data_IF_465730966439
#
_entry.id   IF_465730966439
#
_cell.length_a   1.000
_cell.length_b   1.000
_cell.length_c   1.000
_cell.angle_alpha   90.00
_cell.angle_beta   90.00
_cell.angle_gamma   90.00
#
_symmetry.space_group_name_H-M   'P 1'
#
loop_
_entity.id
_entity.type
_entity.pdbx_description
1 polymer ?
#
# COMPACT_ATOMS: atom_id res chain seq x y z
N UNK A 1 -18.62 0.61 -9.52
CA UNK A 1 -19.73 -0.53 -9.25
C UNK A 1 -18.73 -1.59 -10.18
N UNK A 2 -17.78 -1.58 -11.28
CA UNK A 2 -17.05 -2.74 -12.13
C UNK A 2 -16.18 -3.01 -11.01
N UNK A 3 -14.93 -2.14 -10.55
CA UNK A 3 -14.17 -2.64 -9.65
C UNK A 3 -14.63 -3.48 -8.56
N UNK A 4 -15.63 -3.27 -7.59
CA UNK A 4 -16.75 -3.83 -6.87
C UNK A 4 -16.64 -5.38 -6.74
N UNK A 5 -17.37 -4.76 -8.15
CA UNK A 5 -18.03 -6.44 -8.85
C UNK A 5 -16.39 -7.14 -8.81
N UNK A 6 -15.28 -6.96 -9.41
CA UNK A 6 -14.25 -7.48 -9.95
C UNK A 6 -13.64 -8.43 -9.05
N UNK A 7 -13.28 -7.21 -7.66
CA UNK A 7 -12.64 -7.88 -6.42
C UNK A 7 -13.87 -8.75 -5.31
N UNK A 8 -14.94 -8.65 -5.17
CA UNK A 8 -16.14 -9.67 -4.93
C UNK A 8 -15.39 -11.26 -6.00
N UNK A 9 -15.55 -10.68 -7.29
CA UNK A 9 -15.12 -12.10 -8.13
C UNK A 9 -13.83 -12.88 -7.88
N UNK A 10 -12.89 -11.98 -7.78
CA UNK A 10 -11.24 -12.40 -7.24
C UNK A 10 -11.30 -12.88 -6.04
N UNK A 11 -11.95 -12.23 -4.80
CA UNK A 11 -12.27 -12.98 -3.67
C UNK A 11 -12.93 -14.46 -3.79
N UNK A 12 -14.11 -14.62 -4.28
CA UNK A 12 -14.26 -15.60 -4.64
C UNK A 12 -13.83 -16.86 -5.07
N UNK A 13 -13.09 -16.40 -6.48
CA UNK A 13 -12.11 -17.43 -7.02
C UNK A 13 -11.02 -17.76 -6.20
N UNK A 14 -10.31 -16.80 -5.52
CA UNK A 14 -9.13 -17.13 -4.70
C UNK A 14 -9.49 -17.58 -3.46
N UNK A 15 -10.90 -17.77 -2.98
CA UNK A 15 -10.83 -18.44 -1.84
C UNK A 15 -11.10 -17.87 -0.48
N UNK A 16 -10.66 -16.00 -0.59
CA UNK A 16 -10.30 -15.39 0.43
C UNK A 16 -9.23 -14.78 0.51
N UNK A 17 -8.51 -15.11 -0.53
CA UNK A 17 -7.09 -14.76 -0.29
C UNK A 17 -6.76 -13.58 -0.85
N UNK A 18 -7.56 -12.55 -1.42
CA UNK A 18 -7.75 -11.40 -2.42
C UNK A 18 -7.18 -10.51 -0.83
N UNK A 19 -5.93 -9.37 -1.03
CA UNK A 19 -5.85 -8.22 -0.61
C UNK A 19 -5.49 -7.29 -1.79
N UNK A 20 -5.98 -5.93 -1.26
CA UNK A 20 -6.32 -4.90 -2.13
C UNK A 20 -5.63 -3.89 -2.01
N UNK A 21 -4.24 -3.35 -2.83
CA UNK A 21 -3.55 -2.71 -2.52
C UNK A 21 -3.90 -0.96 -3.09
N UNK A 22 -4.03 -0.10 -2.20
CA UNK A 22 -4.59 1.20 -3.48
C UNK A 22 -4.10 2.69 -3.03
N UNK A 23 -4.18 3.44 -3.59
CA UNK A 23 -3.73 4.63 -3.33
C UNK A 23 -3.99 5.71 -4.33
N UNK A 24 -3.59 6.84 -4.17
CA UNK A 24 -4.29 8.20 -4.39
C UNK A 24 -3.29 8.46 -5.83
N UNK A 25 -2.85 7.60 -6.47
CA UNK A 25 -2.16 7.61 -7.83
C UNK A 25 -0.93 8.60 -7.82
N UNK A 26 -0.14 8.61 -8.98
CA UNK A 26 1.32 9.22 -8.81
C UNK A 26 1.06 10.47 -9.71
N UNK A 27 1.75 11.29 -10.01
CA UNK A 27 2.24 12.65 -10.23
C UNK A 27 1.98 12.66 -12.05
N UNK A 28 0.55 12.96 -12.62
CA UNK A 28 0.83 13.08 -13.43
C UNK A 28 0.39 12.17 -14.84
N UNK A 29 1.21 11.41 -14.88
CA UNK A 29 1.37 10.18 -15.76
C UNK A 29 0.25 9.52 -15.75
N UNK A 30 -0.37 8.78 -14.50
CA UNK A 30 -1.26 7.89 -14.73
C UNK A 30 -2.20 8.42 -15.31
N UNK A 31 -2.89 9.65 -14.82
CA UNK A 31 -3.95 10.74 -16.04
C UNK A 31 -3.71 10.59 -17.19
N UNK A 32 -2.76 11.33 -17.54
CA UNK A 32 -2.50 11.02 -19.00
C UNK A 32 -2.18 9.81 -20.25
N UNK A 33 -1.94 8.79 -19.19
CA UNK A 33 -2.13 7.25 -19.78
C UNK A 33 -3.34 7.03 -20.10
N UNK A 34 -4.11 8.05 -19.24
CA UNK A 34 -6.15 7.30 -19.90
C UNK A 34 -6.73 8.65 -20.43
N UNK A 35 -5.66 9.61 -20.94
CA UNK A 35 -6.00 10.43 -21.43
C UNK A 35 -7.07 11.58 -20.98
N UNK A 36 -6.49 11.84 -19.61
CA UNK A 36 -6.86 12.55 -18.72
C UNK A 36 -6.23 14.15 -18.33
N UNK A 37 -6.29 14.73 -17.43
CA UNK A 37 -5.30 16.05 -16.88
C UNK A 37 -5.23 15.57 -15.85
N UNK A 38 -3.75 15.77 -15.68
CA UNK A 38 -3.27 15.62 -13.92
C UNK A 38 -4.46 16.40 -13.17
N UNK A 39 -4.88 16.03 -11.61
CA UNK A 39 -5.61 16.29 -10.87
C UNK A 39 -4.61 16.95 -10.51
N UNK A 40 -4.63 17.99 -9.32
CA UNK A 40 -3.99 18.95 -8.54
C UNK A 40 -3.61 18.02 -6.87
N UNK A 41 -2.88 17.72 -6.43
CA UNK A 41 -2.87 17.00 -4.98
C UNK A 41 -3.97 17.15 -4.35
N UNK A 42 -4.31 18.50 -4.00
CA UNK A 42 -5.54 18.45 -3.48
C UNK A 42 -6.90 17.64 -3.91
N UNK A 43 -6.60 17.85 -4.57
CA UNK A 43 -8.25 16.90 -5.43
C UNK A 43 -7.69 15.11 -5.85
N UNK A 44 -6.80 14.96 -6.06
CA UNK A 44 -6.63 13.36 -5.79
C UNK A 44 -6.84 13.11 -4.80
N UNK A 45 -6.13 13.68 -3.41
CA UNK A 45 -6.63 13.28 -2.08
C UNK A 45 -8.22 13.31 -1.66
N UNK A 46 -9.07 14.38 -1.95
CA UNK A 46 -10.29 14.62 -1.98
C UNK A 46 -11.00 13.22 -2.79
N UNK A 47 -10.47 13.02 -4.22
CA UNK A 47 -11.07 11.75 -5.05
C UNK A 47 -10.72 10.65 -4.03
N UNK A 48 -9.46 10.21 -3.73
CA UNK A 48 -9.30 9.33 -3.03
C UNK A 48 -10.37 8.65 -1.53
N UNK A 49 -10.43 9.91 -0.82
CA UNK A 49 -11.03 9.59 0.44
C UNK A 49 -12.01 9.26 -0.08
N UNK A 50 -13.28 9.94 -1.30
CA UNK A 50 -14.55 9.77 -1.69
C UNK A 50 -14.46 8.08 -2.16
N UNK A 51 -13.39 8.09 -2.70
CA UNK A 51 -13.65 6.57 -3.51
C UNK A 51 -13.37 5.17 -2.17
N UNK A 52 -12.48 5.38 -1.83
CA UNK A 52 -12.06 4.38 -0.54
C UNK A 52 -13.48 4.31 0.30
N UNK A 53 -14.50 5.35 0.78
CA UNK A 53 -15.38 5.29 1.12
C UNK A 53 -16.42 4.43 0.63
N UNK A 54 -16.93 4.94 -0.57
CA UNK A 54 -17.59 4.22 -0.87
C UNK A 54 -17.55 2.97 -1.68
N UNK A 55 -15.80 2.59 -2.06
CA UNK A 55 -15.72 1.60 -2.33
C UNK A 55 -15.68 -0.05 -1.14
N UNK A 56 -15.16 0.81 0.19
CA UNK A 56 -15.70 0.55 1.57
C UNK A 56 -17.40 -0.34 1.50
N UNK A 57 -18.31 0.87 1.55
CA UNK A 57 -19.72 0.26 1.49
C UNK A 57 -20.10 -0.63 0.88
N UNK A 58 -19.74 -0.06 -0.98
CA UNK A 58 -20.19 -1.41 -1.93
C UNK A 58 -19.35 -2.56 -1.78
N UNK A 59 -18.46 -2.94 -0.89
CA UNK A 59 -18.21 -4.46 -0.56
C UNK A 59 -19.06 -4.85 0.46
N UNK A 60 -19.35 -4.00 1.33
CA UNK A 60 -19.85 -4.61 2.55
C UNK A 60 -21.09 -4.45 2.70
N UNK A 61 -22.35 -3.61 2.03
CA UNK A 61 -23.38 -3.79 2.58
C UNK A 61 -24.43 -4.36 0.81
N UNK A 62 -25.49 -4.94 0.87
CA UNK A 62 -25.98 -5.51 -0.04
C UNK A 62 -26.76 -4.75 -0.94
N UNK A 63 -26.75 -3.78 -0.35
CA UNK A 63 -27.19 -2.33 -1.31
C UNK A 63 -26.75 -1.00 -1.15
N UNK A 64 -25.91 -0.56 -1.90
CA UNK A 64 -25.84 1.43 -1.67
C UNK A 64 -26.25 2.10 -2.42
N UNK A 65 -26.50 3.15 -1.86
CA UNK A 65 -27.24 4.72 -2.46
C UNK A 65 -26.21 5.90 -1.06
N UNK A 66 -25.19 6.21 -2.79
CA UNK A 66 -24.41 7.28 -1.89
C UNK A 66 -24.74 8.27 -3.18
N UNK A 67 -24.74 9.34 -2.90
CA UNK A 67 -24.23 10.86 -3.79
C UNK A 67 -23.12 11.85 -2.78
N UNK A 68 -22.07 11.67 -3.43
CA UNK A 68 -20.92 12.27 -3.93
C UNK A 68 -20.62 13.38 -4.82
N UNK A 69 -19.42 14.14 -4.54
CA UNK A 69 -18.71 14.97 -5.83
C UNK A 69 -18.21 14.19 -6.80
N UNK A 70 -17.67 12.98 -6.29
CA UNK A 70 -16.66 12.52 -7.80
C UNK A 70 -17.51 10.72 -8.12
N UNK A 71 -17.89 10.92 -6.94
CA UNK A 71 -18.55 9.06 -7.30
C UNK A 71 -20.14 9.18 -6.77
N UNK A 72 -20.32 8.07 -7.55
CA UNK A 72 -21.74 8.21 -7.02
C UNK A 72 -22.42 6.84 -7.23
N UNK A 73 -23.66 6.43 -6.38
CA UNK A 73 -24.21 4.69 -6.55
C UNK A 73 -25.50 4.82 -6.12
N UNK A 74 -26.50 3.87 -7.37
CA UNK A 74 -28.13 4.31 -6.98
C UNK A 74 -28.53 3.13 -6.80
N UNK A 75 -28.69 2.34 -5.66
CA UNK A 75 -29.21 0.98 -5.67
C UNK A 75 -28.22 0.04 -6.18
N UNK A 76 -27.18 0.58 -6.24
CA UNK A 76 -25.66 -0.69 -6.46
C UNK A 76 -26.14 -1.62 -5.38
N UNK A 77 -26.28 -2.67 -6.14
CA UNK A 77 -26.20 -3.94 -5.07
C UNK A 77 -25.22 -5.33 -5.56
N UNK A 78 -24.43 -5.77 -4.95
CA UNK A 78 -23.68 -6.49 -4.53
C UNK A 78 -23.64 -8.01 -3.71
N UNK A 79 -24.54 -8.73 -4.33
CA UNK A 79 -25.00 -10.05 -3.52
C UNK A 79 -24.18 -10.90 -4.43
N UNK A 80 -23.56 -11.88 -4.33
CA UNK A 80 -23.83 -12.84 -2.42
C UNK A 80 -22.71 -11.40 -1.59
N UNK A 81 -21.68 -10.86 -2.07
CA UNK A 81 -20.87 -9.76 -1.66
C UNK A 81 -19.24 -10.86 -1.18
N UNK A 82 -18.59 -10.23 -0.62
CA UNK A 82 -17.01 -11.06 -0.24
C UNK A 82 -17.10 -11.70 0.16
N UNK A 83 -16.18 -13.12 -0.07
CA UNK A 83 -15.81 -14.26 0.71
C UNK A 83 -15.57 -14.16 2.19
N UNK A 84 -14.23 -12.95 2.39
CA UNK A 84 -13.46 -11.98 3.24
C UNK A 84 -14.79 -11.39 3.82
N UNK A 85 -15.00 -11.45 5.30
CA UNK A 85 -15.56 -10.60 6.06
C UNK A 85 -14.45 -9.58 7.16
N UNK A 86 -15.12 -8.06 7.04
CA UNK A 86 -16.26 -7.62 6.17
C UNK A 86 -16.46 -7.36 4.51
N UNK A 87 -14.86 -7.58 4.26
CA UNK A 87 -14.71 -7.51 2.99
C UNK A 87 -13.05 -7.60 2.79
N UNK A 88 -13.07 -7.63 0.95
CA UNK A 88 -11.63 -7.93 1.15
C UNK A 88 -10.37 -6.78 1.57
N UNK A 89 -9.56 -7.36 1.98
CA UNK A 89 -8.70 -6.32 3.11
C UNK A 89 -8.00 -5.04 2.33
N UNK A 90 -8.17 -4.09 2.28
CA UNK A 90 -7.26 -2.68 2.17
C UNK A 90 -5.75 -2.44 1.92
N UNK A 91 -4.79 -2.75 1.55
CA UNK A 91 -3.72 -2.05 2.04
C UNK A 91 -3.86 -0.58 1.24
N UNK A 92 -4.10 0.67 2.16
CA UNK A 92 -3.32 2.00 1.71
C UNK A 92 -2.31 2.40 1.75
N UNK A 93 -2.06 3.01 0.29
CA UNK A 93 -0.75 3.52 0.07
C UNK A 93 -0.76 4.92 0.46
N UNK A 94 -0.10 5.48 1.80
CA UNK A 94 0.01 6.89 1.67
C UNK A 94 1.28 7.16 2.41
N UNK A 95 1.62 8.45 2.38
CA UNK A 95 2.75 8.85 2.66
C UNK A 95 2.24 10.95 3.62
N UNK A 96 1.32 11.31 2.97
CA UNK A 96 0.70 12.53 3.54
C UNK A 96 -0.35 12.21 4.54
N UNK A 97 -0.93 13.62 5.37
CA UNK A 97 -1.55 13.27 6.74
C UNK A 97 -3.35 12.49 5.84
N UNK A 98 -3.59 13.12 5.41
CA UNK A 98 -5.16 12.53 4.21
C UNK A 98 -5.23 11.27 4.31
N UNK A 99 -4.34 10.45 3.54
CA UNK A 99 -4.46 9.38 3.03
C UNK A 99 -3.49 8.34 4.28
N UNK A 100 -2.80 8.45 5.03
CA UNK A 100 -2.49 8.02 6.70
C UNK A 100 -3.85 8.14 7.55
N UNK A 101 -4.60 8.76 7.52
CA UNK A 101 -6.42 9.27 8.30
C UNK A 101 -6.85 7.87 7.56
N UNK A 102 -7.13 7.51 6.15
CA UNK A 102 -7.53 6.84 5.11
C UNK A 102 -7.21 5.19 5.91
N UNK A 103 -5.96 5.06 5.61
CA UNK A 103 -5.56 4.24 6.15
C UNK A 103 -5.63 3.66 7.97
N UNK A 104 -5.63 4.37 8.33
CA UNK A 104 -6.12 4.12 9.36
C UNK A 104 -7.81 4.00 9.95
N UNK A 105 -8.68 4.72 9.15
CA UNK A 105 -10.02 4.16 9.32
C UNK A 105 -10.39 2.93 8.28
N UNK A 106 -10.11 2.48 7.39
CA UNK A 106 -10.35 1.92 6.10
C UNK A 106 -9.10 0.64 6.27
N UNK A 107 -8.13 0.86 6.34
CA UNK A 107 -6.64 0.33 6.15
C UNK A 107 -6.77 -1.58 6.93
N UNK A 108 -6.54 -2.56 6.41
CA UNK A 108 -5.71 -3.84 7.29
C UNK A 108 -4.35 -3.57 7.54
N UNK A 109 -3.58 -2.92 6.17
CA UNK A 109 -2.55 -2.62 5.92
C UNK A 109 -1.95 -0.84 5.31
N UNK A 110 -1.48 -0.48 6.10
CA UNK A 110 -0.36 0.77 5.19
C UNK A 110 0.92 0.25 4.02
N UNK A 111 0.91 0.71 3.21
CA UNK A 111 1.77 0.81 2.35
C UNK A 111 2.70 2.11 2.25
N UNK A 112 4.42 1.88 2.31
CA UNK A 112 5.05 2.81 2.19
C UNK A 112 6.46 2.71 1.28
N UNK A 113 6.68 3.72 0.24
CA UNK A 113 7.93 3.45 -0.58
C UNK A 113 9.07 4.40 0.22
N UNK A 114 8.49 4.85 1.21
CA UNK A 114 9.93 6.10 1.22
C UNK A 114 9.74 7.10 1.26
N UNK A 115 10.71 8.33 1.00
CA UNK A 115 10.24 9.76 0.91
C UNK A 115 9.93 9.76 -0.53
N UNK A 116 8.53 10.37 -0.49
CA UNK A 116 7.46 10.86 -1.93
C UNK A 116 8.15 12.25 -3.02
N UNK A 117 9.17 12.38 -2.47
CA UNK A 117 10.44 13.06 -3.40
C UNK A 117 10.58 12.54 -4.72
N UNK A 118 11.23 10.74 -3.96
CA UNK A 118 12.12 10.34 -4.69
C UNK A 118 13.27 9.46 -3.78
N UNK A 119 14.18 8.58 -4.57
CA UNK A 119 15.51 8.48 -3.82
C UNK A 119 16.64 9.17 -3.94
N UNK A 120 16.85 9.71 -5.45
CA UNK A 120 17.83 10.95 -5.98
C UNK A 120 18.07 11.94 -4.46
N UNK A 121 16.94 12.34 -3.80
CA UNK A 121 16.70 13.46 -2.98
C UNK A 121 17.26 13.11 -1.10
N UNK A 122 17.44 11.63 -0.94
CA UNK A 122 17.52 11.28 0.19
C UNK A 122 18.43 10.30 0.40
N UNK A 123 19.99 10.32 0.70
CA UNK A 123 20.98 9.97 1.48
C UNK A 123 20.80 8.24 1.90
N UNK A 124 20.79 7.42 1.89
CA UNK A 124 20.81 5.95 2.51
C UNK A 124 21.10 6.01 3.89
N UNK A 125 21.69 6.66 4.46
CA UNK A 125 21.57 6.69 6.06
C UNK A 125 20.28 7.81 6.26
N UNK A 126 19.64 7.93 5.90
CA UNK A 126 18.78 8.75 5.98
C UNK A 126 17.08 8.36 5.63
N UNK A 127 17.35 7.09 5.07
CA UNK A 127 16.22 6.66 4.87
C UNK A 127 15.55 5.55 5.70
N UNK A 128 15.89 5.18 6.82
CA UNK A 128 15.46 4.58 8.11
C UNK A 128 14.61 5.62 8.53
N UNK A 129 15.26 7.34 9.05
CA UNK A 129 14.71 8.02 9.48
C UNK A 129 13.50 8.75 9.03
N UNK A 130 13.36 8.48 7.60
CA UNK A 130 12.13 9.03 6.84
C UNK A 130 11.45 8.06 7.30
N UNK A 131 11.27 6.76 7.31
CA UNK A 131 10.12 6.00 7.92
C UNK A 131 9.94 5.84 8.63
N UNK A 132 11.00 5.83 10.22
CA UNK A 132 10.46 6.21 11.58
C UNK A 132 9.25 7.11 11.97
N UNK A 133 9.46 8.47 10.89
CA UNK A 133 8.76 9.36 11.05
C UNK A 133 7.27 9.20 10.11
N UNK A 134 7.25 8.45 9.12
CA UNK A 134 6.13 7.77 8.57
C UNK A 134 5.04 7.17 9.61
N UNK A 135 5.81 6.15 10.50
CA UNK A 135 5.26 5.53 11.37
C UNK A 135 5.00 5.98 12.45
N UNK A 136 5.36 6.89 12.53
CA UNK A 136 5.01 7.72 13.90
C UNK A 136 3.34 8.66 13.60
N UNK A 137 3.64 9.49 12.39
CA UNK A 137 2.50 9.88 11.66
C UNK A 137 0.85 9.03 11.36
N UNK A 138 1.39 7.33 11.18
CA UNK A 138 0.32 6.54 11.11
C UNK A 138 -0.33 6.22 12.45
N UNK A 139 0.25 6.11 13.44
CA UNK A 139 0.94 5.81 14.93
C UNK A 139 -0.70 7.14 15.47
N UNK A 140 -0.10 8.53 15.17
CA UNK A 140 -1.11 9.46 16.09
C UNK A 140 -2.08 9.17 14.90
N UNK A 141 -2.33 9.11 13.60
CA UNK A 141 -3.72 9.01 12.85
C UNK A 141 -4.61 7.90 13.40
N UNK A 142 -3.64 6.90 13.77
CA UNK A 142 -4.83 5.56 14.24
C UNK A 142 -5.09 6.19 15.74
N UNK A 143 -4.20 6.84 16.15
CA UNK A 143 -5.16 6.97 18.02
C UNK A 143 -6.15 8.38 17.50
N UNK A 144 -6.07 8.82 16.84
CA UNK A 144 -7.29 10.16 16.32
C UNK A 144 -8.49 9.77 15.76
N UNK A 145 -8.13 8.44 15.09
CA UNK A 145 -9.59 6.85 15.13
C UNK A 145 -9.87 6.40 16.02
N UNK A 146 -9.09 6.36 16.89
CA UNK A 146 -9.56 5.41 18.01
C UNK A 146 -9.23 4.03 17.89
N UNK A 147 -8.32 3.72 16.75
CA UNK A 147 -7.61 2.44 16.44
C UNK A 147 -5.92 2.56 17.19
N UNK A 148 -5.75 0.89 17.83
CA UNK A 148 -4.46 0.77 17.66
C UNK A 148 -3.53 0.44 16.43
N UNK A 149 -2.62 1.04 16.43
CA UNK A 149 -1.38 1.19 15.42
C UNK A 149 -1.32 -0.23 15.22
N UNK A 150 -1.07 -1.51 15.99
CA UNK A 150 -0.67 -2.60 15.75
C UNK A 150 -1.51 -3.69 15.45
N UNK A 151 -2.76 -3.07 14.99
CA UNK A 151 -3.84 -3.97 14.06
C UNK A 151 -3.41 -3.43 12.43
N UNK A 152 -2.67 -2.61 12.18
CA UNK A 152 -2.40 -2.49 10.61
C UNK A 152 -0.75 -3.26 10.42
N UNK A 153 -1.05 -4.17 9.50
CA UNK A 153 0.27 -4.48 8.76
C UNK A 153 0.56 -2.91 7.75
N UNK A 154 2.29 -3.18 8.16
CA UNK A 154 2.88 -1.75 7.70
C UNK A 154 3.91 -2.66 6.93
N UNK A 155 3.70 -2.34 5.58
CA UNK A 155 4.28 -2.74 4.37
C UNK A 155 5.31 -1.47 3.66
N UNK A 156 7.14 -2.04 3.72
CA UNK A 156 7.73 -1.40 2.72
C UNK A 156 7.90 -2.25 1.72
N UNK A 157 7.45 -1.01 0.84
CA UNK A 157 7.91 -1.69 -0.83
C UNK A 157 9.23 -0.55 -1.47
N UNK A 158 10.15 -1.54 -1.22
CA UNK A 158 11.72 -1.44 -1.70
C UNK A 158 11.82 -0.74 -2.90
N UNK A 159 11.32 0.50 -3.14
CA UNK A 159 11.12 1.30 -4.59
C UNK A 159 12.84 1.12 -4.76
N UNK A 160 12.87 2.52 -6.10
CA UNK A 160 14.05 3.10 -6.20
C UNK A 160 14.63 3.82 -5.29
N UNK A 161 15.14 3.37 -4.26
CA UNK A 161 15.55 3.38 -3.23
C UNK A 161 17.15 3.28 -3.29
N UNK A 162 18.20 4.49 -2.69
CA UNK A 162 19.88 4.37 -2.32
C UNK A 162 20.19 2.96 -2.07
N UNK A 163 19.65 2.69 -1.65
CA UNK A 163 19.79 1.15 -0.80
C UNK A 163 19.54 0.15 -1.66
N UNK A 164 20.48 -0.74 -1.01
CA UNK A 164 20.75 -2.02 -2.25
C UNK A 164 20.99 -3.44 -1.69
N UNK A 165 19.35 -3.61 -0.77
CA UNK A 165 19.26 -5.17 0.57
C UNK A 165 19.23 -6.43 -0.48
N UNK A 166 20.01 -6.08 -1.95
CA UNK A 166 19.80 -6.99 -2.37
C UNK A 166 21.11 -7.63 -3.45
N UNK A 167 22.30 -7.08 -2.72
CA UNK A 167 23.39 -7.35 -3.00
C UNK A 167 23.94 -8.22 -2.35
N UNK A 168 23.49 -8.66 -1.08
CA UNK A 168 24.04 -9.58 -0.23
C UNK A 168 23.08 -10.26 0.69
N UNK A 169 23.22 -11.60 0.81
CA UNK A 169 21.91 -12.01 2.05
C UNK A 169 22.25 -11.59 3.00
N UNK A 170 23.59 -10.79 3.83
CA UNK A 170 23.99 -10.23 5.24
C UNK A 170 23.23 -8.39 4.93
N UNK A 171 23.46 -7.96 3.70
CA UNK A 171 22.83 -6.75 3.26
C UNK A 171 21.21 -6.73 3.58
N UNK A 172 20.79 -7.87 2.86
CA UNK A 172 19.30 -8.09 3.13
C UNK A 172 18.93 -7.78 4.52
N UNK A 173 19.76 -9.12 5.43
CA UNK A 173 19.30 -9.45 6.69
C UNK A 173 19.23 -8.03 7.46
N UNK A 174 20.21 -7.50 7.56
CA UNK A 174 20.93 -6.04 7.73
C UNK A 174 19.23 -4.86 7.65
N UNK A 175 19.22 -5.15 6.59
CA UNK A 175 17.91 -4.02 6.01
C UNK A 175 17.11 -4.18 6.73
N UNK A 176 16.43 -5.49 6.61
CA UNK A 176 15.42 -6.16 6.77
C UNK A 176 15.16 -6.01 8.46
N UNK A 177 16.28 -6.08 9.35
CA UNK A 177 16.53 -5.49 10.73
C UNK A 177 15.97 -4.50 10.92
N UNK A 178 16.74 -3.43 10.37
CA UNK A 178 16.70 -2.12 10.41
C UNK A 178 15.06 -1.84 10.47
N UNK A 179 14.42 -2.32 9.27
CA UNK A 179 13.37 -1.74 9.32
C UNK A 179 12.11 -2.18 10.29
N UNK A 180 12.45 -3.67 10.04
CA UNK A 180 11.58 -4.52 11.41
C UNK A 180 11.82 -3.70 12.56
N UNK A 181 12.99 -3.00 13.38
CA UNK A 181 13.05 -2.27 14.66
C UNK A 181 12.59 -1.16 14.81
N UNK A 182 11.87 -0.45 13.33
CA UNK A 182 10.92 0.46 13.04
C UNK A 182 9.69 0.04 13.20
N UNK A 183 9.27 -1.16 13.47
CA UNK A 183 8.37 -1.45 13.12
C UNK A 183 7.48 -2.01 11.85
N UNK A 184 7.86 -2.33 10.81
CA UNK A 184 7.42 -2.40 9.32
C UNK A 184 7.24 -4.33 9.85
N UNK A 185 6.46 -4.78 9.38
CA UNK A 185 5.75 -6.19 9.62
C UNK A 185 5.90 -6.84 8.11
N UNK A 186 6.24 -5.98 6.80
CA UNK A 186 6.10 -7.08 5.88
C UNK A 186 7.00 -5.91 5.16
N UNK A 187 8.22 -6.14 3.88
CA UNK A 187 8.80 -5.78 2.89
C UNK A 187 8.68 -6.51 1.53
N UNK A 188 8.41 -6.00 0.51
CA UNK A 188 8.27 -5.98 -0.59
C UNK A 188 9.29 -5.63 -1.20
N UNK A 189 10.28 -6.54 -1.81
CA UNK A 189 11.55 -6.28 -2.99
C UNK A 189 11.42 -6.55 -4.08
N UNK A 190 11.47 -6.10 -5.14
CA UNK A 190 11.63 -6.60 -6.56
C UNK A 190 12.19 -7.66 -7.72
N UNK A 191 11.67 -8.18 -8.02
CA UNK A 191 12.36 -9.20 -8.84
C UNK A 191 13.32 -8.75 -10.07
N UNK A 192 14.68 -9.65 -9.43
CA UNK A 192 15.68 -8.92 -10.49
C UNK A 192 15.20 -9.18 -12.29
N UNK A 193 15.68 -8.06 -12.46
CA UNK A 193 14.74 -8.15 -14.27
C UNK A 193 16.15 -7.36 -14.81
N UNK A 194 16.95 -8.04 -15.78
CA UNK A 194 18.04 -8.12 -16.40
C UNK A 194 17.60 -6.36 -17.19
N UNK A 195 18.96 -5.40 -17.51
CA UNK A 195 19.15 -4.44 -18.14
C UNK A 195 17.79 -3.62 -17.83
N UNK A 196 17.40 -3.22 -16.83
CA UNK A 196 16.81 -2.78 -15.97
C UNK A 196 16.68 -1.99 -14.91
N UNK A 197 16.33 -1.44 -14.15
CA UNK A 197 16.19 -0.36 -12.82
C UNK A 197 16.33 -1.55 -11.38
N UNK A 198 15.99 -2.57 -11.74
CA UNK A 198 16.05 -3.63 -11.00
C UNK A 198 16.19 -4.41 -11.28
N UNK A 199 17.76 -5.12 -12.10
CA UNK A 199 18.66 -5.29 -12.23
C UNK A 199 19.62 -5.61 -10.70
N UNK A 200 19.64 -7.07 -10.48
CA UNK A 200 20.12 -7.63 -9.74
C UNK A 200 20.65 -8.95 -9.69
N UNK A 201 21.60 -9.49 -9.33
CA UNK A 201 22.26 -11.05 -8.92
C UNK A 201 20.91 -12.09 -8.70
N UNK A 202 20.28 -13.08 -9.82
CA UNK A 202 19.49 -14.03 -9.53
C UNK A 202 19.87 -15.23 -8.72
N UNK A 203 20.95 -15.65 -8.19
CA UNK A 203 21.38 -16.39 -7.65
C UNK A 203 21.52 -15.83 -6.55
N UNK A 204 21.92 -14.13 -5.81
CA UNK A 204 22.22 -14.27 -4.79
C UNK A 204 20.72 -13.52 -4.03
N UNK A 205 19.62 -13.25 -5.13
CA UNK A 205 18.41 -12.85 -4.84
C UNK A 205 17.74 -14.95 -4.22
N UNK A 206 18.12 -15.47 -5.00
CA UNK A 206 17.36 -16.86 -4.83
C UNK A 206 18.11 -17.38 -3.19
N UNK A 207 19.35 -17.38 -3.01
CA UNK A 207 19.85 -16.96 -1.84
C UNK A 207 19.28 -16.06 -0.68
N UNK A 208 18.89 -15.23 -0.92
CA UNK A 208 17.99 -14.45 0.30
C UNK A 208 16.77 -14.99 0.45
N UNK A 209 16.17 -15.58 -0.44
CA UNK A 209 15.11 -15.67 -0.29
C UNK A 209 14.85 -17.64 0.41
N UNK A 210 16.20 -18.51 0.87
CA UNK A 210 16.42 -19.14 1.76
C UNK A 210 17.63 -19.42 2.30
N UNK A 211 18.14 -18.57 2.89
CA UNK A 211 19.22 -18.48 3.79
C UNK A 211 18.93 -17.21 4.45
N UNK A 212 18.60 -16.30 3.68
CA UNK A 212 17.78 -14.70 4.06
C UNK A 212 16.84 -14.45 4.97
N UNK A 213 15.88 -15.30 4.62
CA UNK A 213 14.60 -15.18 5.03
C UNK A 213 14.43 -15.88 6.39
N UNK A 214 15.63 -17.25 6.15
CA UNK A 214 15.75 -18.08 7.43
C UNK A 214 16.42 -17.82 8.84
N UNK A 215 17.21 -16.21 8.41
CA UNK A 215 17.76 -15.95 9.54
C UNK A 215 16.57 -14.84 9.86
N UNK A 216 15.99 -14.21 9.69
CA UNK A 216 14.89 -13.43 9.76
C UNK A 216 14.22 -13.97 11.13
N UNK A 217 13.69 -15.42 10.65
CA UNK A 217 12.77 -16.03 12.24
C UNK A 217 11.38 -16.76 11.62
#
# INVERSE_FOLDING_TARGET
MTLAKELITLDDVSGGRLTLGIGAGGVGFDATALGQEAWSARERADRFGEFVGLLDELLRDDAVTREGTYYSAVEARNVPGCVQVPRVPFYVAATGPRGLRLAAEYGQGWVTYGDPKGPAEVPVEQAPGVIARQVEKLAAACEAAGRDVGELEKVLLQGSTAEKPLESVDAFVDWAGTYRELGITELVVHWPVPDSIFANDLAIFEKIATEGLAQLG
#
